data_IF_620037133741
#
_entry.id   IF_620037133741
#
_cell.length_a   1.000
_cell.length_b   1.000
_cell.length_c   1.000
_cell.angle_alpha   90.00
_cell.angle_beta   90.00
_cell.angle_gamma   90.00
#
_symmetry.space_group_name_H-M   'P 1'
#
loop_
_entity.id
_entity.type
_entity.pdbx_description
1 polymer ?
#
# COMPACT_ATOMS: atom_id res chain seq x y z
N UNK A 1 -9.59 20.82 4.64
CA UNK A 1 -9.40 21.68 3.38
C UNK A 1 -8.04 21.23 2.51
N UNK A 2 -8.06 20.69 1.70
CA UNK A 2 -6.53 20.35 0.97
C UNK A 2 -6.34 21.49 0.29
N UNK A 3 -5.53 22.36 0.16
CA UNK A 3 -4.85 23.48 -0.75
C UNK A 3 -3.98 22.98 -1.96
N UNK A 4 -4.54 23.65 -3.15
CA UNK A 4 -3.67 23.58 -4.29
C UNK A 4 -3.72 22.12 -4.74
N UNK A 5 -4.68 21.45 -5.06
CA UNK A 5 -4.65 20.60 -6.40
C UNK A 5 -3.68 20.57 -7.82
N UNK A 6 -2.73 20.41 -7.51
CA UNK A 6 -1.74 20.12 -8.96
C UNK A 6 -1.54 19.00 -9.26
N UNK A 7 -1.61 18.92 -11.03
CA UNK A 7 -2.09 17.79 -11.62
C UNK A 7 -0.58 17.84 -12.22
N UNK A 8 0.60 16.33 -11.81
CA UNK A 8 1.65 16.66 -12.37
C UNK A 8 1.50 15.33 -13.48
N UNK A 9 1.92 15.01 -14.53
CA UNK A 9 1.55 14.48 -16.07
C UNK A 9 2.80 14.00 -16.60
N UNK A 10 3.22 13.00 -17.41
CA UNK A 10 4.14 12.87 -18.04
C UNK A 10 3.92 13.47 -19.39
N UNK A 11 4.87 14.03 -19.82
CA UNK A 11 4.68 14.59 -20.98
C UNK A 11 4.68 13.51 -22.15
N UNK A 12 4.60 14.08 -23.80
CA UNK A 12 3.56 13.33 -24.48
C UNK A 12 4.42 11.98 -25.09
N UNK A 13 5.90 11.71 -25.05
CA UNK A 13 6.96 11.06 -24.89
C UNK A 13 7.66 10.96 -23.58
N UNK A 14 8.01 9.42 -23.33
CA UNK A 14 9.08 9.75 -22.08
C UNK A 14 10.63 8.52 -22.91
N UNK A 15 11.73 9.42 -23.12
CA UNK A 15 12.61 8.75 -23.47
C UNK A 15 13.01 7.33 -22.57
N UNK A 16 13.55 6.38 -23.15
CA UNK A 16 13.91 5.20 -22.45
C UNK A 16 15.41 5.85 -21.85
N UNK A 17 15.79 5.05 -20.90
CA UNK A 17 17.13 5.68 -19.86
C UNK A 17 16.90 7.15 -19.39
N UNK A 18 15.93 7.39 -19.15
CA UNK A 18 15.79 8.56 -18.39
C UNK A 18 15.00 9.23 -17.44
N UNK A 19 14.79 10.52 -16.76
CA UNK A 19 14.58 10.71 -15.09
C UNK A 19 13.50 11.89 -15.30
N UNK A 20 12.05 11.95 -15.07
CA UNK A 20 11.34 13.35 -14.69
C UNK A 20 11.25 13.61 -13.14
N UNK A 21 11.80 14.97 -12.75
CA UNK A 21 11.57 15.10 -11.12
C UNK A 21 10.86 16.02 -10.98
N UNK A 22 10.14 16.11 -9.67
CA UNK A 22 9.44 17.29 -9.25
C UNK A 22 9.77 17.77 -7.85
N UNK A 23 10.05 18.81 -7.94
CA UNK A 23 10.00 19.44 -6.44
C UNK A 23 8.88 20.01 -5.83
N UNK A 24 8.47 19.58 -4.80
CA UNK A 24 7.20 20.48 -4.49
C UNK A 24 8.47 21.21 -3.04
N UNK A 25 8.05 22.63 -3.19
CA UNK A 25 8.44 23.39 -2.08
C UNK A 25 7.67 23.74 -1.34
N UNK A 26 7.79 23.33 0.16
CA UNK A 26 7.01 23.72 1.28
C UNK A 26 7.25 24.94 1.67
N UNK A 27 6.59 26.17 1.91
CA UNK A 27 7.09 27.64 2.36
C UNK A 27 5.95 28.39 3.22
N UNK A 28 5.45 28.17 4.43
CA UNK A 28 4.26 28.63 5.08
C UNK A 28 4.32 30.28 5.30
N UNK A 29 4.95 30.86 4.04
CA UNK A 29 5.25 32.39 4.20
C UNK A 29 4.73 32.68 2.30
N UNK A 30 4.46 31.57 1.72
CA UNK A 30 3.82 31.81 0.86
C UNK A 30 2.25 31.87 0.71
N UNK A 31 1.96 33.36 0.16
CA UNK A 31 0.68 32.97 -0.28
C UNK A 31 -0.40 32.57 -0.79
N UNK A 32 0.43 31.36 -1.43
CA UNK A 32 -0.33 30.35 -2.28
C UNK A 32 -0.98 29.57 -1.05
N UNK A 33 0.28 29.18 -0.08
CA UNK A 33 0.02 27.90 0.56
C UNK A 33 -0.79 28.13 1.88
N UNK A 34 -0.99 29.56 2.15
CA UNK A 34 -2.00 30.06 3.63
C UNK A 34 -1.76 29.44 4.71
N UNK A 35 -0.69 29.18 4.72
CA UNK A 35 -0.52 28.65 6.39
C UNK A 35 0.71 27.31 6.39
N UNK A 36 1.09 27.02 6.81
CA UNK A 36 2.05 25.49 7.65
C UNK A 36 1.26 24.36 7.09
N UNK A 37 1.75 23.52 6.05
CA UNK A 37 1.77 22.33 5.51
C UNK A 37 2.58 21.01 6.39
N UNK A 38 1.77 20.13 6.71
CA UNK A 38 2.20 19.20 7.44
C UNK A 38 2.26 17.89 6.91
N UNK A 39 1.61 17.85 5.76
CA UNK A 39 1.26 16.38 4.88
C UNK A 39 1.14 16.47 3.32
N UNK A 40 1.52 16.18 2.51
CA UNK A 40 1.39 16.35 1.58
C UNK A 40 0.67 14.62 0.84
N UNK A 41 -0.84 14.77 0.25
CA UNK A 41 -1.44 13.65 -0.27
C UNK A 41 -1.11 13.38 -1.55
N UNK A 42 -0.22 12.39 -2.32
CA UNK A 42 -0.16 11.74 -3.78
C UNK A 42 -2.03 11.24 -4.11
N UNK A 43 -2.24 11.73 -5.00
CA UNK A 43 -3.59 10.63 -5.38
C UNK A 43 -3.12 10.54 -7.18
N UNK A 44 -2.89 8.91 -7.30
CA UNK A 44 -2.60 8.11 -8.49
C UNK A 44 -3.83 8.04 -9.49
N UNK A 45 -4.04 9.34 -10.56
CA UNK A 45 -4.97 9.14 -11.19
C UNK A 45 -4.36 7.98 -12.44
N UNK A 46 -3.50 8.13 -12.76
CA UNK A 46 -2.75 7.43 -13.30
C UNK A 46 -1.31 7.15 -13.29
N UNK A 47 -1.47 5.74 -12.91
CA UNK A 47 0.17 5.32 -12.65
C UNK A 47 0.45 4.13 -12.98
N UNK A 48 1.49 3.82 -14.35
CA UNK A 48 1.69 2.87 -14.81
C UNK A 48 3.50 2.92 -15.87
N UNK A 49 4.01 2.00 -14.58
CA UNK A 49 5.22 2.15 -15.46
C UNK A 49 5.95 0.49 -15.76
N UNK A 50 7.40 0.17 -16.02
CA UNK A 50 7.89 -1.30 -15.80
C UNK A 50 7.05 -2.06 -14.29
N UNK A 51 7.20 -3.31 -14.87
CA UNK A 51 6.81 -4.26 -13.91
C UNK A 51 8.21 -4.70 -13.00
N UNK A 52 7.93 -5.08 -11.57
CA UNK A 52 9.29 -5.45 -11.16
C UNK A 52 9.29 -6.72 -11.76
N UNK A 53 11.41 -7.09 -11.41
CA UNK A 53 11.28 -8.64 -12.20
C UNK A 53 10.62 -9.72 -11.47
N UNK A 54 10.46 -9.96 -12.19
CA UNK A 54 9.29 -11.23 -11.92
C UNK A 54 10.18 -12.11 -10.92
N UNK A 55 10.94 -12.11 -10.82
CA UNK A 55 12.18 -13.26 -9.70
C UNK A 55 12.46 -12.83 -8.44
N UNK A 56 12.64 -11.14 -8.59
CA UNK A 56 13.43 -10.55 -7.21
C UNK A 56 12.18 -9.49 -6.45
N UNK A 57 10.71 -9.63 -7.26
CA UNK A 57 10.26 -8.25 -7.04
C UNK A 57 10.58 -6.84 -7.01
N UNK A 58 11.67 -6.64 -7.42
CA UNK A 58 12.32 -5.26 -7.13
C UNK A 58 11.97 -4.62 -8.61
N UNK A 59 11.85 -3.47 -8.11
CA UNK A 59 12.09 -2.64 -9.63
C UNK A 59 13.29 -1.75 -10.01
N UNK A 60 13.87 -2.60 -11.08
CA UNK A 60 15.03 -2.62 -11.20
C UNK A 60 15.47 -2.07 -12.46
N UNK A 61 14.27 -1.36 -13.57
CA UNK A 61 14.40 -1.40 -14.48
C UNK A 61 13.75 0.22 -14.49
N UNK A 62 12.49 0.37 -13.93
CA UNK A 62 11.31 1.83 -14.12
C UNK A 62 11.16 1.72 -12.30
N UNK A 63 11.53 2.82 -11.42
CA UNK A 63 10.80 3.37 -10.30
C UNK A 63 10.37 4.65 -10.47
N UNK A 64 9.27 4.38 -9.25
CA UNK A 64 9.29 6.19 -8.28
C UNK A 64 9.57 6.01 -7.09
N UNK A 65 10.45 7.21 -7.05
CA UNK A 65 11.09 7.81 -5.59
C UNK A 65 10.30 9.03 -5.29
N UNK A 66 10.09 8.78 -3.89
CA UNK A 66 9.99 10.57 -3.09
C UNK A 66 11.45 10.60 -2.16
N UNK A 67 12.08 11.86 -2.03
CA UNK A 67 12.24 12.09 -1.02
C UNK A 67 12.32 13.36 0.03
N UNK A 68 13.24 13.59 1.00
CA UNK A 68 12.95 15.11 1.58
C UNK A 68 11.66 14.51 2.32
N UNK A 69 11.26 13.62 2.76
CA UNK A 69 9.85 13.17 3.71
C UNK A 69 10.62 12.50 5.28
N UNK A 70 9.54 12.78 6.00
CA UNK A 70 10.52 11.78 7.47
C UNK A 70 9.82 10.50 7.26
N UNK A 71 8.64 9.98 6.80
CA UNK A 71 7.91 8.62 6.72
C UNK A 71 9.11 7.79 5.97
N UNK A 72 9.14 6.62 6.06
CA UNK A 72 9.76 5.67 4.87
C UNK A 72 8.31 5.49 3.98
N UNK A 73 9.02 5.66 2.31
CA UNK A 73 8.45 5.81 1.29
C UNK A 73 9.17 4.61 0.68
N UNK A 74 8.89 3.44 0.00
CA UNK A 74 9.10 2.62 -0.58
C UNK A 74 9.60 3.11 -2.46
N UNK A 75 10.08 2.31 -2.95
CA UNK A 75 10.27 2.72 -4.17
C UNK A 75 9.06 1.87 -4.99
N UNK A 76 8.86 2.73 -5.81
CA UNK A 76 7.11 2.03 -6.50
C UNK A 76 7.49 2.01 -8.04
N UNK A 77 6.72 0.83 -8.65
CA UNK A 77 6.84 0.36 -10.28
C UNK A 77 5.72 -0.17 -10.06
N UNK A 78 5.30 -0.33 -11.87
CA UNK A 78 4.10 -0.97 -12.24
C UNK A 78 2.84 -0.03 -11.87
N UNK A 79 1.67 -1.36 -11.54
CA UNK A 79 0.38 -0.33 -11.70
C UNK A 79 -0.16 0.18 -10.31
N UNK A 80 0.07 1.31 -10.46
CA UNK A 80 -0.50 1.91 -8.92
C UNK A 80 -2.12 2.90 -9.08
N UNK A 81 -2.60 3.04 -10.37
CA UNK A 81 -4.15 3.80 -10.74
C UNK A 81 -5.08 3.59 -9.18
N UNK A 82 -5.66 4.74 -9.15
CA UNK A 82 -6.46 4.60 -8.25
C UNK A 82 -5.82 4.30 -6.90
N UNK A 83 -4.96 4.62 -6.72
CA UNK A 83 -4.03 4.59 -5.32
C UNK A 83 -3.74 5.80 -4.63
N UNK A 84 -3.30 5.87 -3.24
CA UNK A 84 -2.84 7.25 -2.90
C UNK A 84 -1.95 7.22 -2.03
N UNK A 85 -0.61 7.77 -1.72
CA UNK A 85 0.04 8.39 -0.71
C UNK A 85 0.29 9.62 0.59
N UNK A 86 0.36 9.58 1.43
CA UNK A 86 0.36 10.42 2.28
C UNK A 86 2.24 10.85 2.73
N UNK A 87 2.54 11.81 2.45
CA UNK A 87 4.19 12.50 2.85
C UNK A 87 4.26 13.11 3.80
N UNK A 88 4.68 13.44 4.90
CA UNK A 88 5.23 13.79 5.97
C UNK A 88 6.19 14.70 5.78
N UNK A 89 5.92 15.77 5.87
CA UNK A 89 6.76 17.24 5.93
C UNK A 89 7.58 17.55 6.89
N UNK A 90 8.97 17.43 6.98
CA UNK A 90 9.71 17.50 7.98
C UNK A 90 10.21 18.81 8.32
N UNK A 91 9.57 19.89 7.87
CA UNK A 91 8.92 20.86 8.22
C UNK A 91 8.01 21.86 7.83
N UNK A 92 7.23 22.76 8.25
CA UNK A 92 6.55 23.73 7.53
C UNK A 92 7.38 25.20 6.23
N UNK A 93 8.60 24.69 6.09
CA UNK A 93 9.98 25.15 5.12
C UNK A 93 10.56 23.92 4.93
N UNK A 94 10.15 23.14 3.93
CA UNK A 94 11.17 22.57 3.07
C UNK A 94 10.42 21.74 1.60
N UNK A 95 11.88 21.41 0.88
CA UNK A 95 11.67 20.60 -0.50
C UNK A 95 11.44 19.09 -0.42
N UNK A 96 10.37 18.66 -0.71
CA UNK A 96 10.40 17.07 -1.30
C UNK A 96 10.28 16.60 -2.86
N UNK A 97 10.74 15.70 -2.98
CA UNK A 97 11.24 15.18 -4.59
C UNK A 97 10.18 14.25 -4.66
N UNK A 98 10.11 14.22 -5.99
CA UNK A 98 9.01 13.37 -6.68
C UNK A 98 10.17 12.99 -7.93
N UNK A 99 10.16 11.72 -8.01
CA UNK A 99 11.33 11.20 -8.95
C UNK A 99 10.82 10.35 -9.42
N UNK A 100 10.83 10.19 -11.00
CA UNK A 100 10.57 8.84 -11.92
C UNK A 100 12.24 8.89 -12.59
N UNK A 101 12.37 7.59 -12.95
CA UNK A 101 13.70 6.89 -13.41
C UNK A 101 13.22 5.80 -14.08
N UNK A 102 13.80 5.69 -15.19
CA UNK A 102 13.02 5.02 -16.36
C UNK A 102 14.19 4.36 -16.65
N UNK A 103 14.67 2.95 -17.17
CA UNK A 103 15.61 2.12 -17.77
C UNK A 103 15.15 2.43 -19.18
N UNK A 104 15.86 0.87 -20.02
CA UNK A 104 15.45 0.69 -21.65
C UNK A 104 14.57 -0.53 -21.08
N UNK A 105 13.23 0.03 -21.80
CA UNK A 105 12.18 -0.77 -21.60
C UNK A 105 11.53 -0.44 -23.50
N UNK A 106 10.21 -1.02 -23.55
CA UNK A 106 9.64 -0.70 -24.95
C UNK A 106 8.35 -0.37 -24.71
N UNK A 107 7.77 -0.38 -23.29
CA UNK A 107 7.09 0.35 -22.28
C UNK A 107 6.79 1.43 -22.46
N UNK A 108 5.35 2.39 -22.60
CA UNK A 108 5.05 3.68 -22.64
C UNK A 108 5.07 4.22 -21.40
N UNK A 109 5.63 4.39 -20.52
CA UNK A 109 5.35 4.60 -19.02
C UNK A 109 4.50 6.70 -18.56
N UNK A 110 2.85 6.16 -18.06
CA UNK A 110 2.12 6.90 -17.78
C UNK A 110 1.62 7.12 -16.41
N UNK A 111 1.75 8.55 -15.98
CA UNK A 111 1.25 8.83 -14.49
C UNK A 111 1.03 10.23 -14.81
N UNK A 112 -0.20 10.57 -14.46
CA UNK A 112 -1.05 11.39 -13.71
C UNK A 112 -1.77 11.12 -12.06
N UNK A 113 -0.45 12.26 -11.45
CA UNK A 113 -0.67 12.36 -9.89
C UNK A 113 -1.37 14.08 -9.37
N UNK A 114 -2.39 13.80 -8.78
CA UNK A 114 -3.17 15.35 -7.81
C UNK A 114 -2.27 15.13 -6.76
N UNK A 115 -1.53 16.36 -6.51
CA UNK A 115 -0.88 16.49 -5.35
C UNK A 115 -1.74 17.68 -4.64
N UNK A 116 -1.90 17.23 -3.34
CA UNK A 116 -2.32 17.92 -2.04
C UNK A 116 -1.98 18.28 -1.62
N UNK A 117 -1.52 19.73 -1.11
CA UNK A 117 -0.76 19.89 0.43
C UNK A 117 -2.18 19.82 1.47
N UNK A 118 -2.15 19.39 2.58
CA UNK A 118 -2.54 19.34 3.92
C UNK A 118 -2.17 20.20 4.85
N UNK A 119 -2.99 21.50 5.26
CA UNK A 119 -2.54 22.26 6.27
C UNK A 119 -2.14 21.25 7.72
N UNK A 120 -1.12 21.56 8.20
CA UNK A 120 -1.28 21.70 9.74
C UNK A 120 -2.92 21.26 10.69
N UNK A 121 -3.17 20.66 11.41
CA UNK A 121 -4.69 20.60 11.98
C UNK A 121 -5.81 20.14 11.22
N UNK A 122 -5.51 20.30 9.69
CA UNK A 122 -6.47 19.71 9.13
C UNK A 122 -7.53 17.87 9.71
N UNK A 123 -8.34 17.73 9.53
CA UNK A 123 -9.06 16.81 9.79
C UNK A 123 -8.85 15.01 9.11
N UNK A 124 -7.92 15.98 7.71
CA UNK A 124 -7.76 14.78 6.82
C UNK A 124 -6.00 14.39 6.87
N UNK A 125 -5.41 14.89 7.93
CA UNK A 125 -3.91 14.61 8.18
C UNK A 125 -4.42 12.98 8.77
N UNK A 126 -3.67 12.29 7.98
CA UNK A 126 -2.95 10.76 8.15
C UNK A 126 -2.30 10.98 9.91
N UNK A 127 -2.54 9.72 10.31
CA UNK A 127 -1.64 9.56 11.67
C UNK A 127 -0.45 9.39 11.21
N UNK A 128 1.14 9.38 12.05
CA UNK A 128 2.51 9.20 11.98
C UNK A 128 2.46 7.94 11.45
N UNK A 129 3.34 7.95 10.42
CA UNK A 129 4.02 6.65 9.45
C UNK A 129 3.00 6.13 8.80
N UNK A 130 1.59 6.75 8.65
CA UNK A 130 0.66 6.28 7.67
C UNK A 130 0.47 6.29 6.35
N UNK A 131 1.53 5.60 5.52
CA UNK A 131 1.78 5.91 4.26
C UNK A 131 0.39 5.79 3.42
N UNK A 132 -0.26 5.18 3.50
CA UNK A 132 -1.70 5.00 3.05
C UNK A 132 -2.86 5.09 3.94
N UNK A 133 -3.76 6.17 4.11
CA UNK A 133 -5.08 6.36 4.81
C UNK A 133 -6.32 6.66 4.17
N UNK A 134 -7.26 5.68 4.73
CA UNK A 134 -8.46 5.31 4.71
C UNK A 134 -9.11 6.04 5.15
N UNK A 135 -10.50 7.07 4.82
CA UNK A 135 -11.17 7.91 5.53
C UNK A 135 -12.45 7.25 5.72
N UNK A 136 -13.38 6.37 5.33
CA UNK A 136 -14.37 5.75 4.75
C UNK A 136 -14.18 4.51 6.03
N UNK A 137 -15.60 4.09 6.14
CA UNK A 137 -15.83 2.88 7.11
C UNK A 137 -15.97 1.51 6.18
N UNK A 138 -16.31 1.59 5.01
CA UNK A 138 -15.65 0.46 4.41
C UNK A 138 -15.40 1.05 2.84
N UNK A 139 -14.42 0.30 2.15
CA UNK A 139 -13.67 0.45 1.59
C UNK A 139 -12.73 -1.04 0.91
N UNK A 140 -11.98 -0.90 -0.76
CA UNK A 140 -11.58 -1.64 -1.09
C UNK A 140 -9.62 -1.10 -0.75
N UNK A 141 -8.91 -1.54 -0.24
CA UNK A 141 -7.52 -1.59 0.47
C UNK A 141 -6.69 -2.50 -0.47
N UNK A 142 -5.33 -2.06 -1.28
CA UNK A 142 -5.08 -2.93 -1.95
C UNK A 142 -3.02 -2.46 -1.64
N UNK A 143 -2.21 -3.81 -1.73
CA UNK A 143 -1.01 -3.17 -1.73
C UNK A 143 -0.04 -2.40 -3.30
N UNK A 144 0.48 -1.44 -2.78
CA UNK A 144 0.96 -1.33 -4.67
C UNK A 144 1.43 -2.16 -5.42
N UNK A 145 1.13 -1.63 -6.38
CA UNK A 145 1.50 -2.60 -7.76
C UNK A 145 0.23 -3.92 -7.65
N UNK A 146 -0.70 -4.05 -6.94
CA UNK A 146 -2.03 -4.97 -7.21
C UNK A 146 -2.46 -4.76 -7.90
N UNK A 147 -3.11 -5.84 -8.97
CA UNK A 147 -3.93 -5.62 -10.32
C UNK A 147 -4.40 -7.44 -10.12
N UNK A 148 -5.33 -7.02 -10.81
CA UNK A 148 -6.44 -8.55 -11.27
C UNK A 148 -5.73 -9.38 -12.69
N UNK A 149 -4.30 -9.90 -12.13
CA UNK A 149 -3.74 -9.94 -13.39
C UNK A 149 -2.77 -11.36 -12.98
N UNK A 150 -2.26 -11.48 -14.03
CA UNK A 150 -0.99 -12.84 -14.11
C UNK A 150 0.38 -12.19 -14.20
N UNK A 151 1.07 -12.67 -13.38
CA UNK A 151 2.30 -12.20 -12.86
C UNK A 151 3.02 -11.77 -11.75
N UNK A 152 4.06 -11.42 -11.65
CA UNK A 152 4.63 -10.93 -10.03
C UNK A 152 3.79 -9.34 -9.93
N UNK A 153 3.37 -9.20 -8.74
CA UNK A 153 2.53 -8.14 -8.51
C UNK A 153 3.16 -7.35 -7.55
N UNK A 154 3.54 -8.36 -6.36
CA UNK A 154 4.22 -8.31 -5.29
C UNK A 154 5.34 -7.29 -5.48
N UNK A 155 6.05 -6.12 -4.78
CA UNK A 155 7.25 -5.21 -4.83
C UNK A 155 7.73 -5.92 -3.26
N UNK A 156 9.17 -6.11 -3.57
CA UNK A 156 10.53 -6.37 -2.61
C UNK A 156 10.52 -5.21 -1.64
N UNK A 157 10.94 -5.09 -0.66
CA UNK A 157 11.53 -3.83 0.62
C UNK A 157 10.31 -2.97 0.79
N UNK A 158 9.33 -3.54 0.88
CA UNK A 158 8.19 -3.08 1.65
C UNK A 158 8.05 -2.63 3.25
N UNK A 159 7.96 -1.69 4.12
CA UNK A 159 7.91 -1.68 5.24
C UNK A 159 6.77 -0.40 5.19
N UNK A 160 5.47 -0.87 5.31
CA UNK A 160 4.90 0.84 5.54
C UNK A 160 3.22 -0.02 6.03
N UNK A 161 2.83 1.06 7.06
CA UNK A 161 1.50 1.53 7.47
C UNK A 161 0.49 1.56 6.76
N UNK A 162 -0.60 0.67 6.77
CA UNK A 162 -2.29 1.63 6.02
C UNK A 162 -3.12 1.82 7.10
N UNK A 163 -3.59 2.65 7.23
CA UNK A 163 -4.09 3.01 8.73
C UNK A 163 -5.69 3.75 8.02
N UNK A 164 -6.77 3.24 9.00
CA UNK A 164 -8.01 3.45 8.99
C UNK A 164 -9.01 4.44 9.42
N UNK A 165 -8.91 5.41 9.67
CA UNK A 165 -9.90 6.45 10.35
C UNK A 165 -11.08 5.66 11.34
N UNK A 166 -11.19 5.34 12.44
CA UNK A 166 -12.42 4.74 12.90
C UNK A 166 -13.63 6.23 13.20
N UNK A 167 -14.30 5.47 12.25
CA UNK A 167 -15.27 6.14 11.79
C UNK A 167 -16.62 6.41 13.48
N UNK A 168 -16.95 7.53 12.83
CA UNK A 168 -18.29 7.69 14.24
C UNK A 168 -19.85 7.26 13.20
N UNK A 169 -20.17 6.75 13.80
CA UNK A 169 -21.78 6.52 13.38
C UNK A 169 -22.66 6.50 14.49
N UNK A 170 -23.30 7.72 14.55
CA UNK A 170 -24.41 7.75 15.47
C UNK A 170 -23.76 8.01 16.68
N UNK A 171 -22.18 9.06 16.63
CA UNK A 171 -21.59 8.83 17.88
C UNK A 171 -20.89 7.52 18.41
N UNK A 172 -21.18 6.92 18.04
CA UNK A 172 -20.26 5.46 18.46
C UNK A 172 -19.34 5.03 17.46
N UNK A 173 -18.30 5.23 17.52
CA UNK A 173 -16.56 4.25 17.25
C UNK A 173 -17.06 3.18 17.13
N UNK A 174 -16.72 2.96 16.17
CA UNK A 174 -16.09 1.17 15.40
C UNK A 174 -15.66 0.61 16.48
N UNK A 175 -15.39 -0.89 17.12
CA UNK A 175 -15.26 -2.01 18.15
C UNK A 175 -14.56 -2.35 17.40
N UNK A 176 -14.55 -2.41 16.25
CA UNK A 176 -13.91 -3.36 15.32
C UNK A 176 -13.91 -3.41 13.69
N UNK A 177 -12.18 -4.12 12.99
CA UNK A 177 -12.04 -3.44 11.98
C UNK A 177 -12.07 -5.46 11.10
N UNK A 178 -13.32 -5.48 10.02
CA UNK A 178 -13.14 -6.68 9.38
C UNK A 178 -11.87 -6.56 7.96
N UNK A 179 -11.26 -7.58 7.44
CA UNK A 179 -10.71 -7.64 5.95
C UNK A 179 -10.54 -8.95 5.25
N UNK A 180 -12.01 -8.96 3.72
CA UNK A 180 -11.97 -9.71 3.48
C UNK A 180 -11.37 -9.67 1.88
N UNK A 181 -10.82 -11.06 1.39
CA UNK A 181 -10.41 -11.14 0.53
C UNK A 181 -11.02 -10.77 -0.93
N UNK A 182 -10.33 -9.51 -1.92
CA UNK A 182 -11.34 -9.22 -3.20
C UNK A 182 -11.73 -10.33 -3.79
N UNK A 183 -13.01 -10.16 -4.49
CA UNK A 183 -13.32 -11.16 -5.65
C UNK A 183 -12.47 -10.80 -6.90
N UNK A 184 -12.10 -11.92 -7.36
CA UNK A 184 -11.09 -11.95 -8.98
C UNK A 184 -11.56 -12.57 -9.79
N UNK A 185 -11.10 -12.24 -11.15
CA UNK A 185 -11.35 -13.16 -11.99
C UNK A 185 -10.47 -14.70 -12.02
N UNK A 186 -11.54 -15.42 -12.74
CA UNK A 186 -10.46 -16.84 -12.64
C UNK A 186 -9.47 -17.18 -12.83
N UNK A 187 -8.74 -17.89 -11.84
CA UNK A 187 -7.33 -17.32 -11.99
C UNK A 187 -6.06 -16.28 -11.36
N UNK A 188 -7.27 -15.54 -11.08
CA UNK A 188 -6.38 -13.91 -10.16
C UNK A 188 -6.48 -14.36 -8.93
N UNK A 189 -5.37 -13.75 -7.97
CA UNK A 189 -5.17 -13.95 -6.74
C UNK A 189 -5.31 -12.61 -6.10
N UNK A 190 -6.46 -12.73 -5.03
CA UNK A 190 -6.40 -11.22 -4.59
C UNK A 190 -5.79 -11.25 -2.72
N UNK A 191 -5.09 -12.76 -2.83
CA UNK A 191 -3.37 -12.43 -1.65
C UNK A 191 -3.32 -13.35 -2.28
N UNK A 192 -1.67 -13.09 -2.31
CA UNK A 192 -0.39 -14.05 -2.44
C UNK A 192 0.60 -13.41 -1.96
N UNK A 193 1.58 -14.11 -1.26
CA UNK A 193 2.95 -13.36 -0.39
C UNK A 193 3.31 -14.55 0.08
N UNK A 194 4.78 -14.85 -0.52
CA UNK A 194 5.59 -16.33 -0.43
C UNK A 194 4.61 -17.46 -0.98
N UNK A 195 4.11 -17.09 -2.20
CA UNK A 195 3.88 -18.47 -2.55
C UNK A 195 4.66 -19.65 -3.43
N UNK A 196 3.68 -20.91 -2.80
CA UNK A 196 5.03 -22.09 -3.85
C UNK A 196 4.73 -22.09 -5.36
N UNK A 197 5.85 -22.48 -5.68
CA UNK A 197 6.20 -22.39 -7.45
C UNK A 197 5.42 -23.25 -8.11
N UNK A 198 4.45 -24.14 -7.31
CA UNK A 198 3.96 -25.76 -7.93
C UNK A 198 2.93 -25.84 -6.81
N UNK A 199 1.41 -25.54 -7.31
CA UNK A 199 0.50 -26.28 -6.20
C UNK A 199 -0.88 -24.96 -6.23
N UNK A 200 -1.24 -25.04 -5.68
CA UNK A 200 -2.78 -24.18 -4.80
C UNK A 200 -2.09 -23.51 -4.01
N UNK A 201 -1.60 -22.05 -3.85
CA UNK A 201 -0.82 -21.54 -2.75
C UNK A 201 -2.64 -21.56 -1.42
N UNK A 202 -1.54 -22.58 -0.44
CA UNK A 202 -2.32 -22.27 0.81
C UNK A 202 -2.35 -21.27 2.03
N UNK A 203 -3.14 -21.07 3.17
CA UNK A 203 -2.90 -20.04 3.99
C UNK A 203 -1.87 -20.60 4.87
N UNK A 204 -0.96 -19.52 5.26
CA UNK A 204 0.52 -19.28 6.59
C UNK A 204 -0.59 -18.68 7.21
N UNK A 205 0.17 -18.27 8.51
CA UNK A 205 -0.20 -17.35 9.62
C UNK A 205 1.13 -17.79 10.87
N UNK A 206 1.01 -16.60 11.20
CA UNK A 206 2.07 -15.84 12.24
C UNK A 206 3.71 -16.24 12.01
N UNK A 207 4.61 -15.99 13.01
CA UNK A 207 5.91 -15.39 12.90
C UNK A 207 6.62 -16.58 11.95
N UNK A 208 6.36 -17.91 12.46
CA UNK A 208 7.39 -18.90 12.42
C UNK A 208 7.07 -19.25 10.38
N UNK A 209 5.50 -19.35 10.22
CA UNK A 209 5.25 -19.80 8.79
C UNK A 209 5.15 -18.39 7.98
N UNK A 210 5.32 -17.36 8.63
CA UNK A 210 5.26 -16.28 7.57
C UNK A 210 6.77 -15.18 7.93
N UNK A 211 7.88 -15.42 7.79
CA UNK A 211 9.31 -14.82 8.86
C UNK A 211 9.64 -13.56 7.89
N UNK A 212 9.19 -13.90 6.42
CA UNK A 212 10.32 -12.97 5.33
C UNK A 212 8.78 -11.75 4.60
N UNK A 213 7.56 -12.20 4.17
CA UNK A 213 7.09 -12.34 3.58
C UNK A 213 5.18 -11.49 4.81
N UNK A 214 4.72 -10.58 4.63
CA UNK A 214 3.23 -10.96 5.66
C UNK A 214 2.81 -9.43 5.52
N UNK A 215 1.56 -9.71 5.75
CA UNK A 215 0.45 -8.82 5.95
C UNK A 215 0.02 -8.70 7.36
N UNK A 216 0.70 -7.75 8.13
CA UNK A 216 0.74 -8.02 10.00
C UNK A 216 -1.00 -7.42 10.32
N UNK A 217 -2.02 -8.16 10.89
CA UNK A 217 -3.10 -7.67 10.91
C UNK A 217 -3.24 -8.27 12.83
N UNK A 218 -2.69 -7.04 13.76
CA UNK A 218 -2.95 -7.32 15.19
C UNK A 218 -3.96 -7.77 15.27
N UNK A 219 -3.91 -9.29 16.28
CA UNK A 219 -5.04 -10.11 17.06
C UNK A 219 -6.06 -10.37 16.39
N UNK A 220 -5.88 -10.87 14.96
CA UNK A 220 -6.71 -10.99 13.81
C UNK A 220 -7.16 -12.89 14.08
N UNK A 221 -8.90 -12.45 13.79
CA UNK A 221 -9.58 -13.86 14.25
C UNK A 221 -10.61 -13.75 13.22
N UNK A 222 -10.87 -15.20 13.11
CA UNK A 222 -12.14 -15.23 12.14
C UNK A 222 -13.50 -15.08 13.18
N UNK A 223 -14.30 -14.10 12.79
CA UNK A 223 -15.37 -13.72 13.63
C UNK A 223 -16.67 -14.85 13.94
N UNK A 224 -16.71 -15.70 12.96
CA UNK A 224 -17.17 -16.95 12.84
C UNK A 224 -17.07 -17.93 13.79
N UNK A 225 -15.79 -17.94 14.40
CA UNK A 225 -15.52 -19.78 14.94
C UNK A 225 -15.73 -19.11 16.70
N UNK A 226 -16.47 -20.04 17.16
CA UNK A 226 -16.85 -20.07 18.76
C UNK A 226 -15.65 -20.14 19.58
N UNK A 227 -14.75 -20.71 19.35
CA UNK A 227 -13.39 -20.13 19.70
C UNK A 227 -12.23 -19.78 18.81
N UNK A 228 -11.73 -18.37 19.23
CA UNK A 228 -10.95 -17.85 18.49
C UNK A 228 -9.69 -18.26 18.35
N UNK A 229 -9.28 -18.73 16.93
CA UNK A 229 -7.68 -18.57 16.78
C UNK A 229 -7.49 -16.73 16.59
N UNK A 230 -6.58 -16.81 17.02
CA UNK A 230 -5.77 -15.55 16.55
C UNK A 230 -4.36 -15.64 15.63
N UNK A 231 -3.94 -14.60 14.59
CA UNK A 231 -2.52 -14.50 14.14
C UNK A 231 -2.62 -12.96 13.90
N UNK A 232 -1.07 -12.77 13.78
CA UNK A 232 -0.91 -11.36 13.69
C UNK A 232 -0.18 -11.04 12.34
N UNK A 233 0.49 -12.05 11.72
CA UNK A 233 1.12 -12.41 10.11
C UNK A 233 0.11 -12.83 9.35
N UNK A 234 0.13 -12.59 8.17
CA UNK A 234 -0.39 -13.47 7.37
C UNK A 234 0.22 -13.53 6.20
N UNK A 235 0.47 -14.92 5.20
CA UNK A 235 1.30 -15.13 4.12
C UNK A 235 0.73 -16.19 3.10
N UNK A 236 1.32 -16.83 2.40
CA UNK A 236 0.71 -17.96 1.65
C UNK A 236 -0.38 -17.09 0.69
N UNK A 237 -1.11 -18.08 0.13
CA UNK A 237 -2.43 -17.70 -0.81
C UNK A 237 -3.85 -17.70 -0.36
N UNK A 238 -4.09 -17.53 1.30
CA UNK A 238 -5.27 -17.23 1.73
C UNK A 238 -4.94 -16.64 2.72
N UNK A 239 -6.05 -15.36 3.23
CA UNK A 239 -6.06 -15.19 4.48
C UNK A 239 -7.08 -15.68 5.40
N UNK A 240 -6.10 -16.06 6.41
CA UNK A 240 -6.80 -17.35 7.06
C UNK A 240 -5.55 -17.22 8.40
N UNK A 241 -6.38 -16.73 10.10
CA UNK A 241 -5.19 -17.10 11.37
C UNK A 241 -5.03 -18.27 11.47
N UNK A 242 -6.23 -19.62 10.89
CA UNK A 242 -5.21 -20.67 11.13
C UNK A 242 -4.31 -20.97 10.70
N UNK A 243 -3.54 -21.97 11.86
CA UNK A 243 -2.32 -22.19 11.84
C UNK A 243 -1.83 -22.99 10.35
N UNK A 244 -2.70 -23.85 9.90
CA UNK A 244 -2.44 -24.94 9.19
C UNK A 244 -2.90 -24.37 7.68
N UNK A 245 -3.25 -25.34 6.82
CA UNK A 245 -3.53 -25.00 5.38
C UNK A 245 -5.24 -24.72 5.61
N UNK A 246 -5.76 -23.49 5.04
CA UNK A 246 -7.23 -23.78 5.04
C UNK A 246 -7.61 -22.15 3.77
N UNK A 247 -9.11 -22.41 3.97
CA UNK A 247 -9.55 -21.81 2.63
C UNK A 247 -9.63 -20.37 3.09
N UNK A 248 -9.68 -19.36 2.48
CA UNK A 248 -9.77 -17.74 2.84
C UNK A 248 -10.88 -17.44 3.98
N UNK A 249 -10.88 -16.60 4.84
CA UNK A 249 -11.90 -16.37 5.58
C UNK A 249 -11.70 -14.68 5.66
N UNK A 250 -12.79 -14.45 6.46
CA UNK A 250 -12.70 -13.13 6.96
C UNK A 250 -12.01 -12.88 8.23
N UNK A 251 -11.08 -12.25 8.91
CA UNK A 251 -10.03 -12.00 9.29
C UNK A 251 -10.03 -10.19 10.37
N UNK A 252 -10.84 -10.27 11.48
CA UNK A 252 -11.21 -9.08 12.03
C UNK A 252 -10.36 -8.46 13.13
N UNK A 253 -10.05 -7.72 13.59
CA UNK A 253 -9.28 -7.13 14.83
C UNK A 253 -9.91 -6.34 15.17
N UNK A 254 -10.24 -6.12 16.83
CA UNK A 254 -10.31 -5.68 17.74
C UNK A 254 -9.22 -4.31 18.34
N UNK A 255 -7.73 -4.34 17.57
CA UNK A 255 -7.39 -3.08 18.39
C UNK A 255 -7.56 -2.38 18.18
N UNK A 256 -7.26 -1.06 19.04
CA UNK A 256 -7.65 0.34 18.26
C UNK A 256 -6.87 0.79 17.50
N UNK A 257 -7.19 2.32 16.69
CA UNK A 257 -6.27 2.95 15.76
C UNK A 257 -6.44 1.75 14.87
N UNK A 258 -7.27 1.57 13.99
CA UNK A 258 -6.74 -0.04 12.69
C UNK A 258 -6.12 0.69 11.93
N UNK A 259 -4.85 -0.38 11.99
CA UNK A 259 -4.14 -0.29 10.40
C UNK A 259 -3.50 -1.56 10.58
N UNK A 260 -3.06 -2.13 9.46
CA UNK A 260 -2.64 -3.08 9.11
C UNK A 260 -0.61 -2.77 8.39
N UNK A 261 0.19 -3.31 8.76
CA UNK A 261 1.90 -3.21 8.07
C UNK A 261 1.63 -3.74 7.24
N UNK A 262 2.21 -3.69 5.76
CA UNK A 262 2.64 -4.72 4.97
C UNK A 262 4.13 -4.76 4.88
N UNK A 263 4.78 -5.51 5.28
CA UNK A 263 6.14 -5.83 5.08
C UNK A 263 6.55 -7.23 4.11
N UNK A 264 7.43 -7.23 3.29
CA UNK A 264 8.23 -7.79 2.57
C UNK A 264 9.78 -7.11 2.70
N UNK A 265 10.35 -8.69 2.36
CA UNK A 265 12.16 -8.45 2.41
C UNK A 265 12.71 -8.29 1.11
N UNK A 266 14.43 -8.03 0.95
CA UNK A 266 14.96 -8.07 -0.06
C UNK A 266 15.38 -9.50 0.11
N UNK A 267 15.08 -10.42 0.59
CA UNK A 267 16.17 -11.79 0.57
C UNK A 267 16.39 -12.83 -1.25
N UNK A 268 17.06 -12.50 -1.31
CA UNK A 268 17.66 -13.22 -2.95
C UNK A 268 17.90 -14.69 -2.15
N UNK A 269 17.53 -14.76 -1.07
CA UNK A 269 17.68 -16.34 -0.53
C UNK A 269 16.44 -17.20 -1.73
N UNK A 270 17.68 -18.14 -2.23
CA UNK A 270 17.23 -19.26 -3.21
C UNK A 270 16.20 -19.91 -2.80
N UNK A 271 15.36 -19.89 -2.01
CA UNK A 271 13.99 -20.47 -1.53
C UNK A 271 12.68 -19.56 -1.47
N UNK A 272 13.04 -18.08 -1.57
CA UNK A 272 11.84 -17.10 -1.58
C UNK A 272 11.37 -16.78 -3.09
N UNK A 273 10.74 -18.26 -3.75
CA UNK A 273 10.00 -17.83 -5.03
C UNK A 273 9.24 -16.46 -5.22
N UNK A 274 9.86 -15.47 -5.66
CA UNK A 274 8.79 -14.07 -5.83
C UNK A 274 7.73 -13.97 -6.89
N UNK A 275 8.34 -15.14 -7.48
CA UNK A 275 6.90 -15.12 -9.14
C UNK A 275 6.04 -15.82 -9.00
N UNK A 276 4.95 -14.62 -9.94
CA UNK A 276 3.74 -14.31 -9.50
C UNK A 276 2.98 -14.55 -7.97
N UNK A 277 3.78 -13.63 -7.33
CA UNK A 277 3.38 -13.54 -6.18
C UNK A 277 2.70 -12.06 -6.41
N UNK A 278 0.91 -12.09 -6.05
CA UNK A 278 -0.03 -11.08 -6.48
C UNK A 278 0.04 -9.88 -5.68
N UNK A 279 0.62 -9.82 -3.86
CA UNK A 279 0.80 -8.86 -2.71
C UNK A 279 -0.52 -9.13 -2.50
N UNK A 280 -1.47 -8.18 -2.27
CA UNK A 280 -3.03 -8.52 -1.61
C UNK A 280 -3.85 -7.09 -2.57
N UNK A 281 -5.43 -7.87 -2.38
CA UNK A 281 -6.56 -6.86 -2.52
C UNK A 281 -7.74 -7.55 -1.43
N UNK A 282 -7.60 -5.89 -0.28
CA UNK A 282 -9.07 -6.64 0.35
C UNK A 282 -9.94 -6.05 0.93
N UNK A 283 -11.15 -6.19 1.00
CA UNK A 283 -12.55 -5.22 1.46
C UNK A 283 -12.29 -5.11 2.83
N UNK A 284 -12.05 -3.79 3.52
CA UNK A 284 -12.24 -3.61 4.98
C UNK A 284 -13.45 -3.38 5.18
N UNK A 285 -14.00 -3.39 6.74
CA UNK A 285 -15.29 -2.90 7.05
C UNK A 285 -15.53 -2.89 8.39
N UNK A 286 -15.84 -1.37 8.46
CA UNK A 286 -15.52 -1.05 10.62
C UNK A 286 -16.96 -1.63 11.07
N UNK A 287 -16.96 -2.52 11.93
CA UNK A 287 -17.95 -2.82 12.90
C UNK A 287 -18.07 -2.32 14.32
N UNK A 288 -19.82 -1.24 14.29
CA UNK A 288 -20.33 -0.79 15.41
C UNK A 288 -21.03 -1.52 16.54
N UNK A 289 -21.17 -1.23 17.79
CA UNK A 289 -21.38 -1.91 18.82
C UNK A 289 -22.95 -1.49 19.14
#
# INVERSE_FOLDING_TARGET
>A
MTLNNTEWRNPPGVSSDSSCSLIIALDRDLVEQRGPTCQVRLDFKTFAIAQPNASTSQCDTDYFKVGGVVNDVPLLCGDNDEQHMYLEAPSSKSDLMLLFKFGVSTLNPKWNITISLIPCGSDLIAPRDCLQYFVKGSNTVKSFNWKDTTGTRQLSKMNYKICFRNELVNNQRATRICYTQCRTQPGGRSFLLSGPQTGNPASKSGAINCPHNFLLIRNGFNPLLPAAVYADRYCGGALNPAAFEAPAVTVCSTTKDFNIIYYTNDAEDSASHEDGNAGFCLVFEQIFA
#
